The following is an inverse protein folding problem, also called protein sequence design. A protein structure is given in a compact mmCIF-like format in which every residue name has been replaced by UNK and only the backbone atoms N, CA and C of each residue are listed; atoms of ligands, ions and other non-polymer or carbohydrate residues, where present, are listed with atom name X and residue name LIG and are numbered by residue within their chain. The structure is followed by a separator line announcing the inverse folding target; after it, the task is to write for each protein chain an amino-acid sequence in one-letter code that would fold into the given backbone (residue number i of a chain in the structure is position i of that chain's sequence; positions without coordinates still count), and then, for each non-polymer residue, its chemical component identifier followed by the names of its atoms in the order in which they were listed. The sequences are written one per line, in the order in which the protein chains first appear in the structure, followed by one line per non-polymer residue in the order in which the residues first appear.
data_IF_359131626235
#
_entry.id   IF_359131626235
#
_cell.length_a   1.000
_cell.length_b   1.000
_cell.length_c   1.000
_cell.angle_alpha   90.00
_cell.angle_beta   90.00
_cell.angle_gamma   90.00
#
_symmetry.space_group_name_H-M   'P 1'
#
loop_
_entity.id
_entity.type
_entity.pdbx_description
1 polymer ?
#
# COMPACT_ATOMS: atom_id res chain seq x y z
N UNK A 1 -75.68 10.39 -0.32
CA UNK A 1 -74.69 11.18 -0.84
C UNK A 1 -72.79 10.28 -0.26
N UNK A 2 -72.52 10.22 -1.55
CA UNK A 2 -71.66 9.62 -2.24
C UNK A 2 -69.95 10.08 -2.01
N UNK A 3 -68.99 10.36 -1.02
CA UNK A 3 -68.09 10.96 -1.53
C UNK A 3 -66.79 11.06 -2.47
N UNK A 4 -66.28 11.78 -2.77
CA UNK A 4 -65.47 11.43 -3.94
C UNK A 4 -63.86 9.99 -3.68
N UNK A 5 -64.25 9.35 -3.75
CA UNK A 5 -63.04 8.25 -3.84
C UNK A 5 -61.87 8.97 -4.29
N UNK A 6 -60.80 9.68 -3.17
CA UNK A 6 -59.12 9.96 -4.00
C UNK A 6 -58.66 9.48 -4.39
N UNK A 7 -58.18 9.04 -5.37
CA UNK A 7 -57.30 8.25 -6.25
C UNK A 7 -55.92 8.30 -5.61
N UNK A 8 -55.44 7.56 -5.19
CA UNK A 8 -53.93 7.51 -4.62
C UNK A 8 -53.07 7.81 -5.87
N UNK A 9 -52.05 8.95 -4.99
CA UNK A 9 -51.15 9.91 -6.11
C UNK A 9 -50.13 9.07 -6.37
N UNK A 10 -50.10 8.87 -7.87
CA UNK A 10 -49.27 7.77 -8.60
C UNK A 10 -47.98 8.93 -8.16
N UNK A 11 -46.97 8.30 -7.73
CA UNK A 11 -45.68 8.67 -7.45
C UNK A 11 -44.83 8.72 -9.19
N UNK A 12 -44.96 9.92 -9.08
CA UNK A 12 -43.68 10.38 -10.55
C UNK A 12 -42.38 9.60 -10.29
N UNK A 13 -42.10 8.74 -10.49
CA UNK A 13 -40.59 8.38 -10.42
C UNK A 13 -40.07 9.32 -11.13
N UNK A 14 -38.94 9.96 -10.93
CA UNK A 14 -38.36 10.86 -11.17
C UNK A 14 -37.21 10.34 -12.11
N UNK A 15 -37.16 10.12 -13.66
CA UNK A 15 -35.73 9.36 -14.05
C UNK A 15 -34.95 10.52 -14.03
N UNK A 16 -33.65 9.97 -13.98
CA UNK A 16 -32.44 10.91 -14.49
C UNK A 16 -31.55 10.42 -15.38
N UNK A 17 -31.87 9.17 -15.28
CA UNK A 17 -30.98 8.53 -17.09
C UNK A 17 -31.87 7.66 -17.19
N UNK A 18 -31.58 6.75 -18.66
CA UNK A 18 -32.20 5.52 -19.36
C UNK A 18 -30.91 5.22 -19.84
N UNK A 19 -30.69 3.50 -19.34
CA UNK A 19 -29.49 3.23 -19.99
C UNK A 19 -29.95 1.90 -20.43
N UNK A 20 -30.05 1.79 -21.28
CA UNK A 20 -30.87 0.66 -22.42
C UNK A 20 -32.60 0.36 -22.08
N UNK A 21 -33.04 -0.05 -21.41
CA UNK A 21 -34.40 -0.72 -20.51
C UNK A 21 -34.50 -0.30 -19.32
N UNK A 22 -33.14 -0.15 -19.00
CA UNK A 22 -33.30 0.30 -17.20
C UNK A 22 -33.66 1.63 -16.91
N UNK A 23 -33.44 2.65 -15.78
CA UNK A 23 -33.72 3.68 -15.39
C UNK A 23 -33.24 3.80 -14.34
N UNK A 24 -31.93 5.11 -14.43
CA UNK A 24 -31.51 5.39 -13.07
C UNK A 24 -32.52 6.45 -12.45
N UNK A 25 -32.78 6.37 -11.28
CA UNK A 25 -34.02 7.39 -10.27
C UNK A 25 -33.15 8.29 -9.95
N UNK A 26 -34.29 9.59 -9.72
CA UNK A 26 -33.48 10.55 -8.45
C UNK A 26 -33.27 9.80 -7.38
N UNK A 27 -33.73 8.74 -6.69
CA UNK A 27 -33.70 8.32 -5.36
C UNK A 27 -31.94 7.53 -5.69
N UNK A 28 -32.17 7.03 -6.69
CA UNK A 28 -30.97 6.19 -6.52
C UNK A 28 -29.46 7.10 -6.20
N UNK A 29 -29.45 8.46 -7.17
CA UNK A 29 -28.61 9.03 -7.37
C UNK A 29 -29.00 9.55 -5.45
N UNK A 30 -29.80 10.08 -5.21
CA UNK A 30 -30.14 10.67 -3.48
C UNK A 30 -29.36 9.89 -2.93
N UNK A 31 -29.80 8.58 -3.03
CA UNK A 31 -29.29 7.74 -1.50
C UNK A 31 -27.76 7.62 -2.26
N UNK A 32 -27.19 7.38 -3.10
CA UNK A 32 -25.69 7.39 -3.46
C UNK A 32 -24.93 8.99 -2.98
N UNK A 33 -25.85 10.28 -3.24
CA UNK A 33 -25.03 11.07 -2.48
C UNK A 33 -24.55 10.50 -1.18
N UNK A 34 -25.91 10.73 -0.36
CA UNK A 34 -26.13 10.51 1.04
C UNK A 34 -25.29 9.22 1.32
N UNK A 35 -24.76 8.34 0.52
CA UNK A 35 -23.66 7.17 1.09
C UNK A 35 -22.22 8.29 0.86
N UNK A 36 -22.28 8.88 0.03
CA UNK A 36 -20.81 9.34 -0.08
C UNK A 36 -20.38 10.81 0.71
N UNK A 37 -21.30 11.86 0.87
CA UNK A 37 -21.27 12.15 1.56
C UNK A 37 -20.99 12.26 3.06
N UNK A 38 -21.82 11.43 3.57
CA UNK A 38 -22.07 10.99 5.30
C UNK A 38 -20.77 9.83 5.45
N UNK A 39 -20.38 8.90 4.63
CA UNK A 39 -19.45 7.98 4.68
C UNK A 39 -17.87 8.76 4.54
N UNK A 40 -17.96 9.61 3.64
CA UNK A 40 -16.83 10.80 3.58
C UNK A 40 -16.49 11.93 4.32
N UNK A 41 -17.33 12.23 5.22
CA UNK A 41 -17.75 13.44 6.02
C UNK A 41 -17.26 14.69 5.62
N UNK A 42 -18.10 14.30 4.35
CA UNK A 42 -18.14 15.64 3.34
C UNK A 42 -19.52 16.61 4.12
N UNK A 43 -19.60 18.37 4.09
CA UNK A 43 -20.79 18.98 4.30
C UNK A 43 -21.51 18.57 3.50
N UNK A 44 -22.96 18.52 4.13
CA UNK A 44 -23.76 18.14 3.21
C UNK A 44 -24.97 19.76 3.34
N UNK A 45 -23.97 20.15 2.25
CA UNK A 45 -25.10 21.47 1.58
C UNK A 45 -25.15 21.28 0.29
N UNK A 46 -26.31 22.26 -0.36
CA UNK A 46 -26.55 22.13 -1.82
C UNK A 46 -25.37 21.98 -2.51
N UNK A 47 -24.63 23.24 -2.69
CA UNK A 47 -23.69 22.79 -3.44
C UNK A 47 -22.82 21.94 -3.47
N UNK A 48 -21.96 21.54 -2.73
CA UNK A 48 -21.43 19.86 -2.53
C UNK A 48 -22.31 18.99 -3.32
N UNK A 49 -23.53 18.69 -3.16
CA UNK A 49 -24.73 17.51 -4.08
C UNK A 49 -24.60 18.34 -5.03
N UNK A 50 -25.37 19.33 -5.53
CA UNK A 50 -25.25 19.82 -7.08
C UNK A 50 -24.10 19.83 -7.84
N UNK A 51 -22.86 19.87 -6.92
CA UNK A 51 -21.64 19.15 -7.47
C UNK A 51 -20.91 17.60 -7.75
N UNK A 52 -22.05 17.03 -6.94
CA UNK A 52 -21.42 15.69 -6.74
C UNK A 52 -22.56 14.67 -8.24
N UNK A 53 -23.64 15.27 -7.93
CA UNK A 53 -24.91 14.80 -9.10
C UNK A 53 -24.57 14.32 -10.22
N UNK A 54 -23.79 14.91 -10.89
CA UNK A 54 -23.58 14.53 -12.37
C UNK A 54 -22.67 13.13 -12.38
N UNK A 55 -21.56 13.38 -11.68
CA UNK A 55 -20.79 11.93 -10.99
C UNK A 55 -21.21 10.82 -10.54
N UNK A 56 -22.41 10.93 -9.67
CA UNK A 56 -23.02 10.11 -8.83
C UNK A 56 -24.23 9.44 -10.17
N UNK A 57 -24.55 10.34 -10.96
CA UNK A 57 -25.23 9.92 -12.86
C UNK A 57 -24.53 9.02 -12.64
N UNK A 58 -23.33 9.39 -13.45
CA UNK A 58 -22.27 8.76 -14.06
C UNK A 58 -21.67 7.48 -13.92
N UNK A 59 -21.11 6.90 -12.61
CA UNK A 59 -21.22 6.28 -11.98
C UNK A 59 -22.38 5.00 -11.85
N UNK A 60 -23.36 5.34 -11.50
CA UNK A 60 -24.79 4.93 -11.48
C UNK A 60 -25.46 4.50 -13.35
N UNK A 61 -25.04 5.11 -14.45
CA UNK A 61 -24.70 4.34 -15.03
C UNK A 61 -23.99 3.36 -15.92
N UNK A 62 -22.82 3.77 -15.31
CA UNK A 62 -21.51 2.50 -15.68
C UNK A 62 -22.03 1.52 -14.95
N UNK A 63 -22.17 1.61 -13.42
CA UNK A 63 -22.58 0.29 -12.76
C UNK A 63 -23.82 -0.59 -13.10
N UNK A 64 -24.98 0.29 -14.01
CA UNK A 64 -26.39 -0.14 -14.73
C UNK A 64 -25.56 -1.01 -15.91
N UNK A 65 -24.59 -0.89 -16.22
CA UNK A 65 -24.00 -1.04 -17.57
C UNK A 65 -23.16 -2.27 -17.90
N UNK A 66 -22.56 -2.40 -16.37
CA UNK A 66 -21.60 -3.47 -15.49
C UNK A 66 -22.24 -4.80 -15.63
N UNK A 67 -23.63 -4.10 -14.57
CA UNK A 67 -24.57 -5.30 -14.23
C UNK A 67 -25.24 -6.14 -15.38
N UNK A 68 -25.53 -5.17 -16.63
CA UNK A 68 -26.49 -5.76 -17.53
C UNK A 68 -25.41 -6.66 -18.38
N UNK A 69 -23.90 -6.45 -18.72
CA UNK A 69 -23.08 -6.81 -19.01
C UNK A 69 -23.00 -8.54 -17.95
N UNK A 70 -22.97 -8.53 -16.69
CA UNK A 70 -22.70 -9.32 -15.75
C UNK A 70 -24.40 -10.48 -16.13
N UNK A 71 -25.40 -9.82 -16.10
CA UNK A 71 -26.48 -10.57 -16.54
C UNK A 71 -26.58 -11.30 -17.92
N UNK A 72 -26.04 -10.66 -18.91
CA UNK A 72 -26.06 -11.15 -20.33
C UNK A 72 -24.88 -12.48 -20.69
N UNK A 73 -23.80 -12.16 -19.72
CA UNK A 73 -22.91 -13.43 -19.70
C UNK A 73 -23.00 -14.32 -17.77
N UNK A 74 -24.66 -14.54 -17.87
CA UNK A 74 -24.73 -15.42 -16.83
C UNK A 74 -23.85 -15.23 -15.61
N UNK A 75 -23.29 -14.16 -15.25
CA UNK A 75 -22.63 -14.37 -14.01
C UNK A 75 -23.68 -13.82 -12.57
N UNK A 76 -23.38 -14.66 -11.78
CA UNK A 76 -23.88 -14.34 -10.65
C UNK A 76 -23.26 -14.11 -9.50
N UNK A 77 -23.03 -13.41 -8.25
CA UNK A 77 -21.94 -13.05 -7.38
C UNK A 77 -22.24 -14.46 -6.00
N UNK A 78 -21.09 -14.36 -5.94
CA UNK A 78 -21.51 -15.55 -4.69
C UNK A 78 -21.88 -14.62 -3.46
N UNK A 79 -22.96 -15.03 -2.80
CA UNK A 79 -23.36 -14.87 -1.65
C UNK A 79 -22.18 -15.02 -0.50
N UNK A 80 -21.99 -15.89 -0.21
CA UNK A 80 -20.36 -15.41 0.46
C UNK A 80 -19.09 -14.52 0.29
N UNK A 81 -19.02 -14.36 -1.24
CA UNK A 81 -17.93 -13.72 -1.46
C UNK A 81 -18.88 -12.24 -0.95
N UNK A 82 -20.16 -11.49 -1.42
CA UNK A 82 -20.50 -10.23 -0.72
C UNK A 82 -20.52 -10.15 0.95
N UNK A 83 -20.49 -11.53 1.68
CA UNK A 83 -20.68 -11.31 3.03
C UNK A 83 -19.56 -11.22 3.30
N UNK A 84 -18.03 -11.78 2.79
CA UNK A 84 -16.79 -11.35 2.93
C UNK A 84 -16.37 -9.87 2.69
N UNK A 85 -17.02 -9.32 1.57
CA UNK A 85 -16.90 -7.78 1.54
C UNK A 85 -17.27 -6.70 2.38
N UNK A 86 -18.94 -7.35 2.89
CA UNK A 86 -19.31 -6.64 3.93
C UNK A 86 -18.76 -6.79 5.06
N UNK A 87 -18.48 -7.26 5.89
CA UNK A 87 -17.59 -7.74 6.56
C UNK A 87 -15.86 -7.24 6.92
N UNK A 88 -15.26 -7.33 5.76
CA UNK A 88 -14.28 -6.92 5.74
C UNK A 88 -13.98 -5.17 5.36
N UNK A 89 -15.54 -4.28 4.98
CA UNK A 89 -16.02 -2.91 5.22
C UNK A 89 -16.10 -2.85 6.82
N UNK A 90 -17.11 -3.83 7.68
CA UNK A 90 -17.17 -3.56 9.22
C UNK A 90 -15.20 -3.32 9.80
N UNK A 91 -14.63 -4.15 9.28
CA UNK A 91 -13.31 -4.62 9.99
C UNK A 91 -12.92 -2.98 9.71
N UNK A 92 -12.95 -2.57 8.50
CA UNK A 92 -11.86 -0.97 7.83
C UNK A 92 -12.33 0.39 8.32
N UNK A 93 -13.67 0.03 9.26
CA UNK A 93 -14.62 1.02 9.81
C UNK A 93 -14.42 0.40 11.09
N UNK A 94 -13.97 -0.09 11.85
CA UNK A 94 -13.71 -0.32 13.35
C UNK A 94 -15.42 -0.49 13.61
N UNK A 95 -16.15 -0.82 12.82
CA UNK A 95 -17.19 -1.82 13.22
C UNK A 95 -17.50 -2.98 14.11
N UNK A 96 -18.17 -3.13 15.14
CA UNK A 96 -18.57 -4.86 15.42
C UNK A 96 -19.14 -5.62 14.28
N UNK A 97 -19.23 -6.64 14.29
CA UNK A 97 -19.71 -7.92 13.62
C UNK A 97 -21.31 -7.88 13.33
N UNK A 98 -21.55 -7.61 12.14
CA UNK A 98 -23.03 -6.77 12.15
C UNK A 98 -23.57 -5.36 12.38
N UNK A 99 -22.49 -4.76 12.68
CA UNK A 99 -22.77 -3.41 12.99
C UNK A 99 -22.62 -2.40 11.94
N UNK A 100 -22.86 -2.56 11.14
CA UNK A 100 -22.53 -1.62 9.56
C UNK A 100 -24.14 -1.52 8.78
N UNK A 101 -25.29 -2.31 9.69
CA UNK A 101 -26.67 -1.90 9.58
C UNK A 101 -27.04 -0.65 10.26
N UNK A 102 -26.65 -0.83 11.44
CA UNK A 102 -26.97 0.18 12.65
C UNK A 102 -25.84 1.41 12.01
N UNK A 103 -25.17 0.93 11.72
CA UNK A 103 -23.97 2.50 10.86
C UNK A 103 -24.45 3.38 10.00
N UNK A 104 -25.43 2.57 9.05
CA UNK A 104 -25.66 3.09 7.70
C UNK A 104 -27.30 3.15 8.17
N UNK A 105 -27.94 3.30 9.18
CA UNK A 105 -29.37 3.74 9.18
C UNK A 105 -29.53 4.81 10.27
N UNK A 106 -28.13 4.75 11.22
CA UNK A 106 -27.93 5.99 12.27
C UNK A 106 -27.59 7.36 11.11
N UNK A 107 -27.05 7.27 9.67
CA UNK A 107 -26.81 7.85 9.19
C UNK A 107 -27.49 8.39 7.94
N UNK A 108 -28.83 7.66 8.10
CA UNK A 108 -29.76 7.67 6.78
C UNK A 108 -29.52 7.00 5.43
N UNK A 109 -28.48 6.22 5.42
CA UNK A 109 -28.36 5.62 4.15
C UNK A 109 -28.83 4.22 3.86
N UNK A 110 -29.78 3.85 2.74
CA UNK A 110 -29.95 3.02 2.68
C UNK A 110 -29.00 1.69 2.20
N UNK A 111 -29.16 0.61 3.09
CA UNK A 111 -28.00 -0.59 3.11
C UNK A 111 -28.19 -1.39 1.42
N UNK A 112 -29.33 -1.18 1.14
CA UNK A 112 -29.34 -1.81 -0.43
C UNK A 112 -28.58 -0.83 -2.07
N UNK A 113 -28.20 0.53 -1.48
CA UNK A 113 -27.57 0.67 -1.89
C UNK A 113 -26.12 0.87 -1.80
N UNK A 114 -25.79 -0.01 -0.99
CA UNK A 114 -24.22 -0.54 -0.41
C UNK A 114 -24.19 -1.86 -1.05
N UNK A 115 -25.23 -2.69 -1.30
CA UNK A 115 -25.03 -3.98 -1.47
C UNK A 115 -25.07 -3.79 -2.41
N UNK A 116 -25.86 -2.78 -3.42
CA UNK A 116 -25.81 -2.75 -4.62
C UNK A 116 -24.15 -2.35 -5.47
N UNK A 117 -24.06 -1.89 -5.07
CA UNK A 117 -22.83 -1.36 -5.39
C UNK A 117 -21.74 -2.10 -5.29
N UNK A 118 -21.51 -3.06 -4.43
CA UNK A 118 -20.38 -3.98 -3.68
C UNK A 118 -20.84 -5.01 -5.04
N UNK A 119 -22.11 -5.57 -5.31
CA UNK A 119 -22.39 -6.84 -5.60
C UNK A 119 -22.07 -6.49 -7.29
N UNK A 120 -22.40 -4.83 -7.66
CA UNK A 120 -22.05 -4.88 -9.16
C UNK A 120 -20.31 -4.94 -9.15
N UNK A 121 -19.73 -4.32 -8.47
CA UNK A 121 -18.49 -4.49 -8.56
C UNK A 121 -17.71 -6.06 -8.25
N UNK A 122 -17.85 -6.64 -7.44
CA UNK A 122 -17.66 -8.00 -7.42
C UNK A 122 -18.25 -9.15 -8.77
N UNK A 123 -18.93 -8.19 -9.66
CA UNK A 123 -19.83 -9.25 -11.08
C UNK A 123 -18.87 -8.53 -11.72
N UNK A 124 -18.48 -7.43 -12.09
CA UNK A 124 -17.81 -6.71 -12.93
C UNK A 124 -16.35 -7.34 -12.87
N UNK A 125 -15.50 -7.58 -11.57
CA UNK A 125 -14.44 -8.19 -11.44
C UNK A 125 -14.41 -9.66 -12.05
N UNK A 126 -15.33 -10.64 -11.58
CA UNK A 126 -15.90 -11.32 -12.80
C UNK A 126 -16.26 -11.66 -14.28
N UNK A 127 -16.66 -10.49 -14.68
CA UNK A 127 -16.67 -10.10 -16.14
C UNK A 127 -15.53 -9.90 -16.47
N UNK A 128 -14.31 -9.43 -16.05
CA UNK A 128 -13.63 -9.22 -16.39
C UNK A 128 -12.18 -10.21 -16.62
N UNK A 129 -12.49 -10.75 -15.29
CA UNK A 129 -11.55 -11.91 -15.15
C UNK A 129 -11.77 -13.07 -17.10
N UNK A 130 -13.53 -13.48 -17.00
CA UNK A 130 -14.01 -14.76 -17.82
C UNK A 130 -13.65 -13.95 -19.08
N UNK A 131 -13.53 -12.59 -19.23
CA UNK A 131 -13.87 -11.92 -20.98
C UNK A 131 -12.55 -11.59 -21.03
N UNK A 132 -11.66 -11.13 -19.86
CA UNK A 132 -10.33 -10.20 -20.90
C UNK A 132 -9.37 -11.56 -19.98
N UNK A 133 -9.01 -12.12 -19.00
CA UNK A 133 -7.98 -12.54 -18.54
C UNK A 133 -7.04 -13.67 -19.85
N UNK A 134 -8.09 -14.63 -20.63
CA UNK A 134 -8.06 -15.34 -22.15
C UNK A 134 -6.72 -14.77 -22.47
N UNK A 135 -7.21 -12.89 -23.53
CA UNK A 135 -6.88 -12.34 -23.89
C UNK A 135 -5.58 -11.99 -23.77
N UNK A 136 -4.78 -11.97 -22.45
CA UNK A 136 -3.81 -11.27 -21.61
C UNK A 136 -2.71 -12.47 -21.41
N UNK A 137 -1.64 -12.17 -22.19
CA UNK A 137 -0.45 -12.52 -22.44
C UNK A 137 0.86 -11.56 -21.91
N UNK A 138 1.16 -12.09 -20.95
CA UNK A 138 2.53 -11.80 -20.15
C UNK A 138 3.95 -12.73 -20.78
N UNK A 139 4.70 -12.06 -21.33
CA UNK A 139 5.85 -12.96 -21.29
C UNK A 139 6.87 -13.31 -20.61
N UNK A 140 7.80 -14.21 -20.34
CA UNK A 140 8.90 -14.25 -19.43
C UNK A 140 9.78 -12.79 -19.74
N UNK A 141 9.85 -12.53 -20.73
CA UNK A 141 10.89 -11.12 -20.83
C UNK A 141 10.45 -9.92 -20.56
N UNK A 142 8.99 -9.77 -20.45
CA UNK A 142 7.93 -9.00 -19.17
C UNK A 142 8.20 -9.12 -17.90
N UNK A 143 8.24 -10.16 -17.38
CA UNK A 143 8.53 -10.60 -15.83
C UNK A 143 9.88 -10.44 -15.54
N UNK A 144 11.11 -10.96 -16.61
CA UNK A 144 12.36 -10.52 -16.36
C UNK A 144 12.72 -9.22 -16.18
N UNK A 145 12.47 -8.16 -16.75
CA UNK A 145 12.61 -7.01 -17.40
C UNK A 145 12.16 -6.17 -15.88
N UNK A 146 10.61 -6.81 -15.52
CA UNK A 146 10.63 -5.72 -14.12
C UNK A 146 10.78 -6.78 -12.69
N UNK A 147 11.50 -8.17 -12.84
CA UNK A 147 12.99 -8.47 -12.36
C UNK A 147 13.86 -8.05 -11.96
N UNK A 148 14.73 -7.51 -12.90
CA UNK A 148 15.84 -6.81 -13.16
C UNK A 148 15.63 -5.23 -12.65
N UNK A 149 14.33 -4.61 -12.82
CA UNK A 149 14.00 -3.04 -12.16
C UNK A 149 13.66 -3.53 -10.70
N UNK A 150 13.48 -4.64 -10.20
CA UNK A 150 13.41 -4.51 -8.88
C UNK A 150 14.77 -4.82 -8.31
N UNK A 151 15.58 -5.50 -8.84
CA UNK A 151 17.05 -5.92 -8.22
C UNK A 151 17.70 -4.95 -8.63
N UNK A 152 17.54 -4.30 -9.12
CA UNK A 152 18.29 -2.77 -9.35
C UNK A 152 17.57 -1.47 -8.19
N UNK A 153 16.43 -1.70 -7.60
CA UNK A 153 15.96 -0.85 -7.13
C UNK A 153 15.84 -1.58 -5.29
N UNK A 154 16.47 -2.45 -5.18
CA UNK A 154 16.54 -3.55 -4.12
C UNK A 154 17.47 -2.93 -3.06
N UNK A 155 17.87 -2.14 -3.11
CA UNK A 155 18.93 -0.77 -2.03
C UNK A 155 17.75 0.62 -2.02
N UNK A 156 16.57 0.72 -2.80
CA UNK A 156 16.24 2.23 -2.40
C UNK A 156 14.79 1.39 -1.24
N UNK A 157 14.34 2.53 -0.87
CA UNK A 157 13.44 2.63 0.67
C UNK A 157 12.13 1.82 -0.29
N UNK A 158 11.44 1.34 0.27
CA UNK A 158 10.55 0.65 -0.20
C UNK A 158 9.24 1.79 0.40
N UNK A 159 8.18 1.70 -0.22
CA UNK A 159 7.29 3.08 0.43
C UNK A 159 6.09 2.18 0.19
N UNK A 160 5.14 2.35 2.04
CA UNK A 160 3.32 2.20 1.10
C UNK A 160 2.85 3.17 0.84
N UNK A 161 1.74 3.41 0.01
CA UNK A 161 1.45 3.97 -0.99
C UNK A 161 -0.15 3.77 -1.27
N UNK A 162 -0.99 4.53 -1.37
CA UNK A 162 -2.21 4.92 -1.72
C UNK A 162 -2.36 5.61 -2.72
N UNK A 163 -3.48 5.01 -3.88
CA UNK A 163 -3.80 6.20 -5.02
C UNK A 163 -5.15 6.45 -5.51
N UNK A 164 -5.60 7.42 -5.60
CA UNK A 164 -6.52 7.77 -6.28
C UNK A 164 -6.21 8.47 -7.56
N UNK A 165 -7.11 7.57 -8.97
CA UNK A 165 -6.51 7.60 -10.36
C UNK A 165 -7.88 8.09 -11.19
N UNK A 166 -7.40 9.03 -11.76
CA UNK A 166 -8.39 9.84 -12.77
C UNK A 166 -8.16 9.51 -14.60
N UNK A 167 -8.50 8.56 -15.07
CA UNK A 167 -7.99 8.35 -16.20
C UNK A 167 -8.59 9.04 -17.30
N UNK A 168 -7.58 9.72 -18.16
CA UNK A 168 -7.60 10.38 -19.10
C UNK A 168 -7.56 9.63 -20.64
N UNK A 169 -9.10 9.08 -20.90
CA UNK A 169 -8.87 8.54 -22.34
C UNK A 169 -8.69 8.93 -23.72
N UNK A 170 -9.10 10.81 -23.73
CA UNK A 170 -9.00 11.36 -24.68
C UNK A 170 -8.48 12.71 -24.58
N UNK A 171 -8.50 13.69 -25.40
CA UNK A 171 -8.28 15.25 -25.22
C UNK A 171 -9.12 16.08 -25.06
N UNK A 172 -10.25 15.20 -25.39
CA UNK A 172 -11.44 15.91 -24.26
C UNK A 172 -11.90 15.82 -22.97
N UNK A 173 -11.53 14.75 -22.36
CA UNK A 173 -11.67 14.41 -21.15
C UNK A 173 -10.81 15.21 -20.18
N UNK A 174 -9.72 15.58 -20.90
CA UNK A 174 -8.17 16.61 -20.23
C UNK A 174 -8.72 17.39 -18.89
N UNK A 175 -9.76 17.98 -19.17
CA UNK A 175 -9.96 19.25 -18.45
C UNK A 175 -11.05 18.56 -17.93
N UNK A 176 -11.98 18.02 -17.80
CA UNK A 176 -12.86 17.14 -16.80
C UNK A 176 -12.15 16.46 -15.52
N UNK A 177 -11.11 16.01 -16.62
CA UNK A 177 -10.57 14.95 -15.16
C UNK A 177 -9.27 15.75 -14.16
N UNK A 178 -9.22 16.93 -15.14
CA UNK A 178 -7.66 18.29 -13.68
C UNK A 178 -8.92 18.20 -13.03
N UNK A 179 -10.50 19.11 -13.33
CA UNK A 179 -10.69 19.78 -12.38
C UNK A 179 -11.47 18.68 -11.52
N UNK A 180 -11.66 17.33 -11.60
CA UNK A 180 -12.04 16.14 -10.76
C UNK A 180 -10.90 15.95 -9.71
N UNK A 181 -9.86 16.14 -10.03
CA UNK A 181 -8.47 15.60 -9.19
C UNK A 181 -7.97 16.92 -8.31
N UNK A 182 -8.27 17.97 -9.09
CA UNK A 182 -8.09 19.33 -8.31
C UNK A 182 -9.25 19.49 -6.73
N UNK A 183 -10.34 19.14 -7.48
CA UNK A 183 -11.18 19.06 -6.21
C UNK A 183 -11.25 17.76 -5.08
N UNK A 184 -11.10 16.79 -5.99
CA UNK A 184 -10.73 15.28 -4.64
C UNK A 184 -9.55 15.80 -4.05
N UNK A 185 -8.80 16.31 -4.02
CA UNK A 185 -7.70 17.23 -3.51
C UNK A 185 -7.79 18.60 -2.32
N UNK A 186 -8.55 19.06 -3.21
CA UNK A 186 -9.15 20.24 -2.40
C UNK A 186 -10.30 19.43 -0.60
N UNK A 187 -10.97 18.55 -1.20
CA UNK A 187 -11.40 17.60 -0.21
C UNK A 187 -10.68 16.86 0.66
N UNK A 188 -9.97 16.07 0.54
CA UNK A 188 -8.46 15.98 1.53
C UNK A 188 -7.88 16.81 1.98
N UNK A 189 -7.61 17.85 1.78
CA UNK A 189 -6.86 18.80 2.28
C UNK A 189 -7.74 19.40 3.37
N UNK A 190 -9.66 19.45 3.40
CA UNK A 190 -10.21 19.32 3.93
C UNK A 190 -10.63 18.21 5.49
N UNK A 191 -9.90 17.36 5.24
CA UNK A 191 -9.62 16.32 6.10
C UNK A 191 -10.87 15.09 5.65
N UNK A 192 -11.15 15.35 3.79
CA UNK A 192 -11.99 13.67 3.65
C UNK A 192 -10.81 12.55 3.59
N UNK A 193 -11.60 11.75 4.28
CA UNK A 193 -11.03 10.66 3.96
C UNK A 193 -10.60 9.67 2.66
N UNK A 194 -9.20 9.69 2.53
CA UNK A 194 -8.25 9.38 0.98
C UNK A 194 -9.05 8.09 1.12
N UNK A 195 -9.39 6.98 1.75
CA UNK A 195 -10.03 5.41 1.08
C UNK A 195 -11.21 5.78 1.14
N UNK A 196 -12.51 6.37 1.72
CA UNK A 196 -13.54 6.87 0.82
C UNK A 196 -13.74 7.72 -0.63
N UNK A 197 -12.71 8.32 -0.66
CA UNK A 197 -12.70 8.99 -2.10
C UNK A 197 -12.20 8.06 -2.88
N UNK A 198 -11.21 7.03 -2.37
CA UNK A 198 -10.37 6.56 -3.36
C UNK A 198 -11.81 5.30 -3.52
N UNK A 199 -12.41 4.89 -3.60
CA UNK A 199 -13.42 4.12 -3.55
C UNK A 199 -14.22 4.44 -4.68
N UNK A 200 -14.70 5.82 -4.30
CA UNK A 200 -15.64 6.56 -5.13
C UNK A 200 -15.54 6.69 -6.30
N UNK A 201 -14.28 7.73 -6.16
CA UNK A 201 -13.44 8.55 -7.60
C UNK A 201 -12.68 7.63 -8.00
N UNK A 202 -11.87 7.25 -7.53
CA UNK A 202 -10.86 6.23 -8.34
C UNK A 202 -11.13 5.52 -9.21
N UNK A 203 -10.66 5.24 -10.63
CA UNK A 203 -10.90 4.23 -11.51
C UNK A 203 -9.84 3.70 -11.82
N UNK A 204 -8.76 3.33 -11.07
CA UNK A 204 -7.92 1.91 -10.29
C UNK A 204 -8.45 1.03 -9.94
N UNK A 205 -8.13 -0.21 -10.10
CA UNK A 205 -8.34 -1.75 -9.26
C UNK A 205 -8.38 -1.32 -7.71
N UNK A 206 -7.24 -0.56 -7.47
CA UNK A 206 -6.85 -0.47 -6.45
C UNK A 206 -8.13 -0.09 -5.22
N UNK A 207 -9.15 1.06 -6.02
CA UNK A 207 -10.40 1.98 -5.52
C UNK A 207 -10.88 0.82 -4.55
N UNK A 208 -11.60 -0.11 -4.65
CA UNK A 208 -12.11 -1.38 -3.72
C UNK A 208 -11.24 -1.18 -2.33
N UNK A 209 -9.87 -1.32 -2.42
CA UNK A 209 -9.14 -1.12 -1.26
C UNK A 209 -9.10 -0.21 -0.51
N UNK A 210 -9.72 1.14 -1.21
CA UNK A 210 -9.50 2.30 -0.92
C UNK A 210 -8.22 3.09 -0.80
N UNK A 211 -7.61 2.61 -2.34
CA UNK A 211 -6.61 3.26 -3.45
C UNK A 211 -5.39 2.52 -2.58
N UNK A 212 -5.70 1.93 -1.77
CA UNK A 212 -4.55 0.52 -1.13
C UNK A 212 -3.52 -0.51 -1.95
N UNK A 213 -2.35 0.47 -1.95
CA UNK A 213 -1.17 -0.27 -3.16
C UNK A 213 -0.49 -1.29 -2.06
N UNK A 214 -0.50 -1.09 -1.17
CA UNK A 214 0.10 -2.02 -0.15
C UNK A 214 1.89 -1.29 -0.14
N UNK A 215 2.65 -2.36 0.06
CA UNK A 215 4.20 -2.23 0.24
C UNK A 215 5.15 -2.20 -1.43
N UNK A 216 5.40 -0.62 -1.90
CA UNK A 216 5.87 -0.96 -3.08
C UNK A 216 7.35 -0.60 -2.96
N UNK A 217 8.22 -1.24 -4.11
CA UNK A 217 9.82 -1.06 -4.57
C UNK A 217 9.72 0.38 -5.71
N UNK A 218 10.60 1.15 -5.65
CA UNK A 218 10.80 1.93 -7.15
C UNK A 218 11.00 1.39 -8.49
N UNK A 219 9.99 1.68 -9.50
CA UNK A 219 10.41 0.91 -10.35
C UNK A 219 9.28 0.62 -10.87
N UNK A 220 8.01 0.06 -9.54
CA UNK A 220 6.35 -0.32 -9.78
C UNK A 220 5.39 0.79 -10.32
N UNK A 221 5.72 1.53 -10.49
CA UNK A 221 4.75 2.99 -10.77
C UNK A 221 5.39 3.58 -12.26
N UNK A 222 4.73 4.69 -12.60
CA UNK A 222 4.66 5.70 -13.56
C UNK A 222 5.71 6.61 -12.83
N UNK A 223 6.70 6.91 -13.97
CA UNK A 223 8.11 7.60 -13.49
C UNK A 223 7.94 8.94 -12.62
N UNK A 224 6.62 9.47 -13.12
CA UNK A 224 6.16 10.96 -13.02
C UNK A 224 5.48 10.94 -11.49
N UNK A 225 4.92 9.47 -11.28
CA UNK A 225 4.25 9.91 -9.63
C UNK A 225 5.67 9.30 -8.29
N UNK A 226 6.98 8.20 -9.21
CA UNK A 226 7.63 7.75 -8.70
C UNK A 226 8.47 9.22 -7.78
N UNK A 227 8.61 9.95 -8.70
CA UNK A 227 9.39 11.56 -8.86
C UNK A 227 8.73 11.86 -7.80
N UNK A 228 7.43 12.11 -7.40
CA UNK A 228 6.49 12.73 -6.50
C UNK A 228 7.01 11.98 -5.09
N UNK A 229 6.54 10.92 -4.89
CA UNK A 229 6.89 9.44 -3.83
C UNK A 229 8.12 10.10 -3.34
N UNK A 230 9.56 9.76 -4.30
CA UNK A 230 10.56 10.14 -3.68
C UNK A 230 10.61 11.70 -2.53
N UNK A 231 9.87 12.53 -3.04
CA UNK A 231 10.06 13.74 -2.27
C UNK A 231 8.86 14.54 -1.28
N UNK A 232 8.28 13.12 -1.08
CA UNK A 232 7.06 13.17 0.03
C UNK A 232 7.79 12.82 1.48
N UNK A 233 7.20 12.95 1.91
CA UNK A 233 7.12 12.74 3.50
C UNK A 233 6.17 11.91 4.15
N UNK A 234 6.40 10.86 4.95
CA UNK A 234 5.25 10.05 5.46
C UNK A 234 4.24 10.73 6.26
N UNK A 235 2.86 10.07 5.41
CA UNK A 235 1.13 10.78 6.26
C UNK A 235 1.11 11.95 5.52
N UNK A 236 1.78 12.56 4.35
CA UNK A 236 1.46 13.35 2.95
C UNK A 236 -0.13 12.92 1.87
N UNK A 237 0.02 13.52 1.54
CA UNK A 237 -1.19 13.46 0.17
C UNK A 237 -0.30 14.53 -1.00
N UNK A 238 -0.04 14.24 -1.94
CA UNK A 238 0.34 14.94 -3.06
C UNK A 238 -0.52 15.55 -3.49
N UNK A 239 -0.12 16.50 -4.51
CA UNK A 239 -1.19 17.87 -5.54
C UNK A 239 -1.43 16.54 -6.87
N UNK A 240 -2.60 16.96 -7.21
CA UNK A 240 -3.01 16.07 -8.65
C UNK A 240 -1.75 16.23 -9.75
N UNK A 241 -1.13 14.70 -10.04
CA UNK A 241 -0.14 14.51 -10.96
C UNK A 241 -0.58 14.56 -12.41
N UNK A 242 -0.46 15.64 -13.06
CA UNK A 242 -0.38 14.91 -14.41
C UNK A 242 0.27 13.60 -14.93
N UNK A 243 -0.63 12.24 -15.33
CA UNK A 243 0.83 11.51 -16.11
C UNK A 243 0.21 10.97 -17.86
N UNK A 244 1.03 9.91 -18.22
CA UNK A 244 0.31 9.76 -19.44
C UNK A 244 -0.67 9.07 -19.29
N UNK A 245 -0.49 8.13 -18.62
CA UNK A 245 -2.38 7.97 -18.37
C UNK A 245 -3.35 8.40 -17.76
N UNK A 246 -3.14 9.46 -16.83
CA UNK A 246 -4.54 10.61 -16.48
C UNK A 246 -4.11 11.25 -15.11
N UNK A 247 -4.53 11.59 -14.52
CA UNK A 247 -4.48 12.50 -12.90
C UNK A 247 -4.35 11.26 -11.80
N UNK A 248 -3.42 11.37 -11.31
CA UNK A 248 -3.18 10.57 -9.69
C UNK A 248 -2.88 11.40 -8.51
N UNK A 249 -3.34 11.19 -7.75
CA UNK A 249 -3.14 11.85 -6.56
C UNK A 249 -2.77 10.82 -5.51
N UNK A 250 -1.55 10.94 -5.03
CA UNK A 250 -0.66 9.71 -4.19
C UNK A 250 -1.04 9.83 -2.54
N UNK A 251 -0.98 8.96 -2.01
CA UNK A 251 -0.52 9.26 -0.36
C UNK A 251 0.49 8.33 -0.29
N UNK A 252 1.41 9.15 0.50
CA UNK A 252 2.57 8.30 1.64
C UNK A 252 2.37 8.01 2.36
N UNK A 253 1.87 6.57 2.67
CA UNK A 253 1.27 6.18 4.22
C UNK A 253 2.87 5.62 5.01
N UNK A 254 3.76 5.13 4.34
CA UNK A 254 5.29 4.75 5.19
C UNK A 254 5.83 4.79 4.19
N UNK A 255 7.48 5.02 4.91
CA UNK A 255 8.76 4.59 4.17
C UNK A 255 9.27 3.57 5.29
N UNK A 256 9.78 2.54 4.41
CA UNK A 256 10.93 1.69 5.43
C UNK A 256 12.05 1.92 4.28
N UNK A 257 13.19 1.98 4.88
CA UNK A 257 14.65 1.91 4.60
C UNK A 257 14.80 0.33 3.74
N UNK A 258 15.53 0.30 2.98
CA UNK A 258 15.98 -0.95 2.51
C UNK A 258 17.02 -1.90 3.64
N UNK A 259 16.87 -3.13 4.06
CA UNK A 259 17.65 -3.49 4.77
C UNK A 259 19.20 -3.60 5.05
N UNK A 260 19.77 -3.35 4.25
CA UNK A 260 21.17 -2.77 3.76
C UNK A 260 21.73 -1.31 4.12
N UNK A 261 20.64 -0.90 4.62
CA UNK A 261 20.78 0.47 5.19
C UNK A 261 20.04 0.44 6.86
N UNK A 262 19.36 -0.49 7.13
CA UNK A 262 18.94 -0.42 8.34
C UNK A 262 19.82 -1.48 9.00
N UNK A 263 21.11 -0.71 9.56
CA UNK A 263 22.46 -1.65 10.03
C UNK A 263 21.75 -1.72 11.73
N UNK A 264 20.51 -1.55 12.18
CA UNK A 264 20.17 -1.75 13.38
C UNK A 264 19.05 -3.19 13.59
N UNK A 265 19.03 -3.10 12.32
CA UNK A 265 18.10 -5.09 12.66
C UNK A 265 19.21 -5.79 12.07
N UNK A 266 19.90 -5.56 11.64
CA UNK A 266 21.47 -6.88 11.41
C UNK A 266 21.45 -7.37 12.93
N UNK A 267 21.46 -8.37 12.85
CA UNK A 267 21.96 -9.52 14.02
C UNK A 267 23.29 -9.80 13.96
N UNK A 268 24.27 -9.77 15.08
CA UNK A 268 25.44 -10.17 15.22
C UNK A 268 25.69 -11.18 16.29
N UNK A 269 26.53 -12.21 15.91
CA UNK A 269 27.21 -13.22 17.00
C UNK A 269 28.12 -12.56 17.38
N UNK A 270 28.66 -12.08 18.45
CA UNK A 270 29.46 -10.88 18.62
C UNK A 270 30.31 -12.46 20.73
N UNK A 271 31.50 -12.19 20.37
CA UNK A 271 32.57 -12.40 21.11
C UNK A 271 33.39 -11.60 21.52
N UNK A 272 34.19 -11.46 22.92
CA UNK A 272 34.97 -10.92 23.36
C UNK A 272 35.92 -11.80 24.27
N UNK A 273 37.30 -10.45 24.19
CA UNK A 273 38.35 -10.81 25.11
C UNK A 273 38.36 -9.73 25.80
N UNK A 274 38.59 -10.02 27.31
CA UNK A 274 38.81 -8.73 27.86
C UNK A 274 39.78 -9.12 28.87
N UNK A 275 41.07 -8.24 28.50
CA UNK A 275 42.59 -7.91 29.08
C UNK A 275 42.01 -7.11 30.22
N UNK A 276 42.66 -7.45 31.45
CA UNK A 276 43.09 -6.26 32.29
C UNK A 276 44.13 -5.77 32.57
N UNK A 277 44.03 -4.48 32.63
CA UNK A 277 44.54 -3.35 32.62
C UNK A 277 45.34 -2.96 34.14
N UNK A 278 47.06 -3.29 34.27
CA UNK A 278 47.67 -2.55 35.42
C UNK A 278 46.92 -0.90 35.68
N UNK A 279 47.23 -0.87 36.99
CA UNK A 279 46.91 0.43 37.28
C UNK A 279 47.80 1.71 36.35
N UNK A 280 47.94 2.80 36.29
CA UNK A 280 47.99 3.62 35.53
C UNK A 280 49.84 4.19 35.44
N UNK A 281 50.16 3.98 36.69
CA UNK A 281 51.54 4.01 37.42
C UNK A 281 51.89 2.71 36.66
N UNK A 282 51.74 1.76 36.33
CA UNK A 282 52.41 0.38 35.74
C UNK A 282 52.80 0.67 34.06
N UNK A 283 53.07 1.29 33.74
CA UNK A 283 53.52 1.42 32.34
C UNK A 283 54.08 0.20 31.58
N UNK A 284 55.03 -0.28 32.48
CA UNK A 284 55.25 -2.00 31.09
C UNK A 284 54.38 -2.83 31.63
N UNK A 285 53.65 -3.28 32.56
CA UNK A 285 52.16 -3.83 32.47
C UNK A 285 51.64 -3.84 31.20
N UNK A 286 51.29 -2.13 31.51
CA UNK A 286 50.34 -1.84 30.19
C UNK A 286 50.74 -2.02 29.13
N UNK A 287 51.62 -2.01 28.88
CA UNK A 287 52.78 -2.21 27.45
C UNK A 287 52.89 -3.81 27.00
N UNK A 288 52.74 -4.37 28.19
CA UNK A 288 52.83 -6.02 27.76
C UNK A 288 51.16 -6.08 27.54
N UNK A 289 50.15 -5.46 27.98
CA UNK A 289 48.78 -6.08 27.56
C UNK A 289 48.39 -5.75 26.21
N UNK A 290 49.03 -4.74 25.94
CA UNK A 290 48.82 -4.23 24.56
C UNK A 290 49.49 -4.87 23.40
N UNK A 291 50.61 -4.92 23.94
CA UNK A 291 51.22 -5.94 23.04
C UNK A 291 50.77 -7.60 22.74
N UNK A 292 50.23 -8.53 23.48
CA UNK A 292 49.02 -9.37 23.69
C UNK A 292 48.19 -9.16 22.93
N UNK A 293 47.60 -8.07 23.02
CA UNK A 293 46.11 -7.97 22.73
C UNK A 293 46.28 -7.37 21.07
N UNK A 294 47.30 -7.43 20.56
CA UNK A 294 48.11 -6.85 18.76
C UNK A 294 48.18 -8.68 18.77
N UNK A 295 48.99 -9.23 19.60
CA UNK A 295 49.25 -10.38 19.27
C UNK A 295 48.22 -11.51 18.69
N UNK A 296 47.22 -11.05 19.70
CA UNK A 296 45.73 -12.35 19.48
C UNK A 296 45.07 -11.66 18.44
N UNK A 297 45.07 -10.17 18.00
CA UNK A 297 44.99 -9.48 16.62
C UNK A 297 45.25 -10.21 15.42
N UNK A 298 46.35 -10.35 15.65
CA UNK A 298 47.44 -10.72 14.48
C UNK A 298 47.27 -12.33 13.98
N UNK A 299 47.19 -13.24 14.93
CA UNK A 299 47.38 -14.61 14.88
C UNK A 299 46.53 -15.25 14.93
N UNK A 300 45.10 -15.02 15.60
CA UNK A 300 43.82 -15.63 15.72
C UNK A 300 43.04 -15.53 14.75
N UNK A 301 42.90 -16.57 14.24
CA UNK A 301 41.86 -16.88 12.95
C UNK A 301 40.48 -17.40 13.40
N UNK A 302 39.61 -16.55 13.09
CA UNK A 302 38.15 -17.61 13.08
C UNK A 302 37.83 -17.51 14.69
N UNK A 303 36.34 -17.81 14.68
CA UNK A 303 35.24 -18.05 15.97
C UNK A 303 36.25 -19.17 17.13
N UNK A 304 36.52 -20.59 16.37
CA UNK A 304 36.79 -21.20 17.47
C UNK A 304 38.50 -20.86 18.07
N UNK A 305 38.81 -20.28 17.45
CA UNK A 305 40.57 -19.67 18.08
C UNK A 305 39.98 -18.86 18.98
N UNK A 306 39.58 -17.74 18.67
CA UNK A 306 39.40 -16.61 19.43
C UNK A 306 38.63 -17.13 20.70
N UNK A 307 37.62 -18.19 20.83
CA UNK A 307 37.15 -18.75 21.78
C UNK A 307 37.84 -19.51 23.07
N UNK A 308 38.88 -20.31 22.01
CA UNK A 308 39.94 -21.05 22.88
C UNK A 308 40.48 -19.69 23.83
N UNK A 309 41.44 -19.00 23.44
CA UNK A 309 41.86 -17.84 24.08
C UNK A 309 41.40 -17.40 24.64
N UNK A 310 40.02 -16.93 24.54
CA UNK A 310 38.83 -16.40 25.28
C UNK A 310 38.87 -17.21 26.66
N UNK A 311 38.87 -18.03 26.98
CA UNK A 311 38.90 -19.45 28.40
C UNK A 311 39.99 -19.40 28.81
N UNK A 312 41.54 -19.35 27.54
CA UNK A 312 42.38 -20.03 28.31
C UNK A 312 43.46 -18.28 29.63
N UNK A 313 42.68 -16.91 28.50
CA UNK A 313 42.38 -15.76 29.64
C UNK A 313 41.83 -15.63 30.66
N UNK A 314 41.03 -16.75 31.13
CA UNK A 314 39.98 -17.23 31.82
C UNK A 314 39.48 -15.78 32.96
N UNK A 315 39.98 -14.99 33.09
CA UNK A 315 39.70 -14.03 34.19
C UNK A 315 38.21 -13.38 33.76
N UNK A 316 37.46 -12.86 34.41
CA UNK A 316 36.46 -12.24 33.99
C UNK A 316 35.27 -12.30 32.66
N UNK A 317 34.99 -11.04 32.15
CA UNK A 317 33.90 -11.11 31.39
C UNK A 317 34.14 -11.79 30.27
N UNK A 318 35.21 -12.42 29.45
CA UNK A 318 35.91 -12.71 28.43
C UNK A 318 34.51 -13.72 28.06
N UNK A 319 34.17 -13.77 26.50
CA UNK A 319 33.41 -15.05 26.04
C UNK A 319 32.39 -14.43 24.72
N UNK A 320 31.47 -15.84 25.05
CA UNK A 320 30.02 -15.27 23.95
C UNK A 320 29.03 -14.29 24.34
N UNK A 321 28.80 -13.12 23.80
CA UNK A 321 28.09 -12.16 23.76
C UNK A 321 26.96 -12.49 23.57
N UNK A 322 26.39 -14.11 22.88
CA UNK A 322 25.59 -13.91 22.19
C UNK A 322 25.35 -13.22 20.62
N UNK A 323 23.93 -13.53 20.22
CA UNK A 323 23.36 -12.43 19.48
C UNK A 323 23.06 -11.50 19.38
N UNK A 324 23.12 -10.49 19.06
CA UNK A 324 23.26 -8.89 19.29
C UNK A 324 21.95 -8.19 18.33
N UNK A 325 21.44 -7.31 18.33
CA UNK A 325 21.08 -6.60 17.54
C UNK A 325 22.07 -5.51 17.30
N UNK A 326 22.81 -5.47 15.95
CA UNK A 326 23.78 -3.83 15.29
C UNK A 326 23.09 -2.57 16.65
N UNK A 327 21.89 -2.29 15.95
CA UNK A 327 21.14 -0.92 16.47
C UNK A 327 20.80 -0.78 18.07
N UNK A 328 20.91 -2.30 18.71
CA UNK A 328 21.42 -1.88 20.23
C UNK A 328 22.13 -1.73 20.59
N UNK A 329 23.41 -1.82 20.34
CA UNK A 329 24.97 -1.47 20.74
C UNK A 329 24.96 -0.02 20.44
N UNK A 330 25.83 0.40 21.52
CA UNK A 330 26.57 1.94 22.08
C UNK A 330 26.93 1.99 20.75
N UNK A 331 26.63 3.46 20.56
CA UNK A 331 27.45 4.16 19.19
C UNK A 331 28.57 3.58 18.78
N UNK A 332 29.86 3.73 19.94
CA UNK A 332 31.14 3.57 19.18
C UNK A 332 30.81 2.04 18.92
N UNK A 333 30.64 1.25 19.79
CA UNK A 333 30.78 -0.11 19.48
C UNK A 333 29.57 -0.65 18.03
N UNK A 334 28.65 -0.17 17.82
CA UNK A 334 28.13 0.19 16.58
C UNK A 334 28.73 -0.11 15.37
N UNK A 335 29.48 0.96 15.72
CA UNK A 335 30.94 1.38 13.86
C UNK A 335 31.80 0.63 14.24
N UNK A 336 32.01 0.07 14.88
CA UNK A 336 33.16 -0.37 15.25
C UNK A 336 32.52 -2.04 14.30
N UNK A 337 32.09 -2.68 14.82
CA UNK A 337 31.08 -3.85 14.89
C UNK A 337 30.41 -4.14 13.20
N UNK A 338 30.26 -3.01 12.87
CA UNK A 338 29.36 -2.92 11.58
C UNK A 338 30.81 -2.73 10.69
N UNK A 339 31.86 -2.37 10.67
CA UNK A 339 33.36 -2.32 10.01
C UNK A 339 34.09 -3.88 10.09
N UNK A 340 33.79 -4.70 10.88
CA UNK A 340 34.70 -5.92 10.72
C UNK A 340 33.62 -6.94 10.10
N UNK A 341 34.99 -7.46 9.60
CA UNK A 341 34.29 -9.02 8.62
C UNK A 341 34.21 -10.02 10.11
N UNK A 342 33.19 -10.90 9.01
CA UNK A 342 33.09 -12.59 9.86
C UNK A 342 34.32 -12.99 10.34
N UNK A 343 34.79 -13.63 11.33
CA UNK A 343 35.83 -14.04 11.88
C UNK A 343 37.10 -12.97 12.04
N UNK A 344 36.87 -11.83 11.48
CA UNK A 344 38.32 -11.02 12.06
C UNK A 344 38.09 -10.33 13.51
N UNK A 345 39.33 -10.18 14.12
CA UNK A 345 39.22 -9.88 15.33
C UNK A 345 39.45 -7.92 15.29
N UNK A 346 38.75 -7.19 16.35
CA UNK A 346 39.05 -5.47 16.43
C UNK A 346 40.07 -5.34 17.03
N UNK A 347 40.43 -4.35 16.47
CA UNK A 347 41.47 -2.85 17.10
C UNK A 347 40.77 -3.13 18.69
N UNK A 348 42.00 -3.63 19.74
CA UNK A 348 41.93 -3.35 20.95
C UNK A 348 41.19 -2.17 21.30
N UNK A 349 39.97 -1.87 22.32
CA UNK A 349 39.04 -0.73 22.51
C UNK A 349 39.77 -0.68 24.29
N UNK A 350 40.38 0.48 24.36
CA UNK A 350 41.28 0.81 25.80
C UNK A 350 39.75 1.41 26.46
N UNK A 351 39.40 0.53 27.91
CA UNK A 351 38.92 1.27 29.01
C UNK A 351 39.95 1.95 30.11
N UNK A 352 39.21 1.88 30.77
CA UNK A 352 40.18 2.93 32.29
C UNK A 352 40.89 1.51 32.81
N UNK A 353 40.20 0.20 32.92
CA UNK A 353 40.80 -1.33 33.86
C UNK A 353 40.65 -1.94 32.65
N UNK A 354 40.73 -1.86 31.20
CA UNK A 354 40.59 -3.28 30.78
C UNK A 354 40.96 -2.62 28.77
N UNK A 355 41.50 -3.32 28.19
CA UNK A 355 41.49 -3.73 26.71
C UNK A 355 40.33 -5.00 26.17
N UNK A 356 39.77 -4.60 25.33
CA UNK A 356 38.88 -5.39 24.90
C UNK A 356 39.24 -5.79 23.62
N UNK A 357 38.99 -6.77 22.95
CA UNK A 357 38.87 -7.27 21.50
C UNK A 357 37.79 -7.92 21.27
N UNK A 358 36.93 -7.82 20.22
CA UNK A 358 35.78 -8.32 20.19
C UNK A 358 35.82 -8.92 18.44
N UNK A 359 35.20 -10.13 18.07
CA UNK A 359 34.63 -10.84 16.96
C UNK A 359 33.30 -10.59 16.30
N UNK A 360 33.15 -10.92 15.66
CA UNK A 360 31.76 -11.27 14.45
C UNK A 360 32.08 -12.50 14.33
N UNK A 361 31.28 -13.69 15.20
CA UNK A 361 31.73 -14.85 14.56
C UNK A 361 30.11 -15.57 13.28
N UNK A 362 29.23 -14.41 13.59
CA UNK A 362 28.08 -14.40 12.39
C UNK A 362 26.96 -13.73 12.37
N UNK A 363 27.08 -13.12 11.42
CA UNK A 363 26.41 -12.10 10.71
C UNK A 363 25.02 -12.48 9.71
N UNK A 364 23.84 -11.92 10.20
CA UNK A 364 22.61 -11.74 9.85
C UNK A 364 22.69 -10.52 9.40
N UNK A 365 21.91 -10.43 8.28
CA UNK A 365 21.00 -8.46 7.66
C UNK A 365 20.24 -9.47 7.31
N UNK A 366 18.74 -8.87 7.40
CA UNK A 366 17.59 -8.94 7.05
C UNK A 366 17.50 -9.03 5.29
N UNK A 367 17.32 -10.08 4.66
CA UNK A 367 17.49 -10.26 3.08
C UNK A 367 16.08 -9.93 2.98
N UNK A 368 16.49 -9.20 1.69
CA UNK A 368 15.11 -8.55 0.97
C UNK A 368 14.82 -9.68 -0.06
N UNK A 369 13.42 -10.26 0.69
CA UNK A 369 12.89 -11.12 -0.11
C UNK A 369 12.34 -10.77 -1.67
N UNK A 370 13.08 -10.84 -2.78
CA UNK A 370 12.26 -10.81 -4.28
C UNK A 370 11.11 -10.92 -4.04
N UNK A 371 10.04 -10.60 -5.02
CA UNK A 371 8.86 -11.47 -5.75
C UNK A 371 9.02 -12.50 -6.73
N UNK A 372 8.66 -13.76 -6.42
CA UNK A 372 8.99 -14.57 -7.65
C UNK A 372 8.26 -14.24 -9.12
N UNK A 373 8.43 -15.02 -10.03
CA UNK A 373 8.23 -14.69 -11.43
C UNK A 373 6.85 -14.53 -11.37
N UNK A 374 6.22 -15.93 -10.75
CA UNK A 374 4.53 -16.27 -10.69
C UNK A 374 3.82 -14.36 -10.26
N UNK A 375 4.43 -14.30 -9.18
CA UNK A 375 4.12 -12.90 -8.32
C UNK A 375 4.23 -11.86 -9.27
N UNK A 376 4.90 -11.65 -9.82
CA UNK A 376 5.47 -10.57 -10.86
C UNK A 376 4.62 -10.61 -11.82
N UNK A 377 4.32 -11.57 -12.49
CA UNK A 377 3.30 -12.62 -13.80
C UNK A 377 1.87 -12.01 -13.32
N UNK A 378 1.59 -12.57 -12.04
CA UNK A 378 0.01 -11.98 -11.58
C UNK A 378 -0.33 -10.67 -11.66
N UNK A 379 0.87 -9.98 -11.18
CA UNK A 379 0.49 -8.54 -11.12
C UNK A 379 0.79 -7.83 -12.75
N UNK A 380 1.30 -8.03 -13.36
CA UNK A 380 1.38 -7.47 -15.14
C UNK A 380 0.01 -7.73 -15.18
N UNK A 381 -0.59 -8.94 -15.18
CA UNK A 381 -1.68 -9.52 -15.87
C UNK A 381 -2.86 -9.04 -15.35
N UNK A 382 -2.82 -8.72 -14.01
CA UNK A 382 -4.11 -7.94 -13.32
C UNK A 382 -3.69 -6.66 -13.75
N UNK A 383 -2.76 -6.05 -13.26
CA UNK A 383 -2.29 -4.60 -14.58
C UNK A 383 -3.16 -4.01 -15.66
N UNK A 384 -2.91 -5.31 -16.47
CA UNK A 384 -3.59 -5.20 -18.09
C UNK A 384 -5.19 -5.59 -18.17
N UNK A 385 -5.44 -6.55 -17.21
CA UNK A 385 -6.60 -7.00 -17.21
C UNK A 385 -7.52 -5.03 -16.94
N UNK A 386 -7.20 -4.69 -16.03
CA UNK A 386 -7.58 -3.35 -15.68
C UNK A 386 -7.50 -2.62 -16.51
N UNK A 387 -6.81 -2.08 -17.18
CA UNK A 387 -6.60 -0.91 -18.53
C UNK A 387 -7.59 -1.67 -19.61
N UNK A 388 -8.04 -2.87 -19.90
CA UNK A 388 -8.88 -3.58 -20.91
C UNK A 388 -10.27 -3.46 -20.17
N UNK A 389 -10.08 -3.51 -19.02
CA UNK A 389 -11.81 -3.28 -18.23
C UNK A 389 -12.53 -2.30 -18.68
N UNK A 390 -11.23 -1.19 -18.02
CA UNK A 390 -11.90 0.34 -18.05
C UNK A 390 -12.26 0.13 -19.57
N UNK A 391 -11.39 -0.03 -20.99
CA UNK A 391 -11.81 0.06 -22.28
C UNK A 391 -13.15 -0.56 -22.81
N UNK A 392 -12.91 -1.84 -22.13
CA UNK A 392 -14.42 -2.81 -22.16
C UNK A 392 -15.53 -2.10 -21.80
N UNK A 393 -15.78 -1.56 -20.43
CA UNK A 393 -16.97 -0.43 -19.95
C UNK A 393 -17.11 0.36 -20.83
N UNK A 394 -16.20 1.37 -21.62
CA UNK A 394 -16.22 2.26 -22.29
C UNK A 394 -16.91 1.87 -23.59
N UNK A 395 -16.20 0.84 -24.51
CA UNK A 395 -17.27 0.09 -25.52
C UNK A 395 -18.28 -0.16 -25.46
N UNK A 396 -19.16 -0.87 -24.35
CA UNK A 396 -20.32 -0.84 -23.62
C UNK A 396 -21.15 0.14 -23.37
N UNK A 397 -20.56 1.41 -23.00
CA UNK A 397 -21.44 2.64 -23.10
C UNK A 397 -21.27 3.62 -24.32
N UNK A 398 -20.42 3.20 -25.00
CA UNK A 398 -20.29 3.54 -26.50
C UNK A 398 -21.43 2.95 -27.41
N UNK A 399 -21.84 1.87 -26.85
CA UNK A 399 -23.25 0.34 -27.49
C UNK A 399 -23.95 0.84 -27.06
N UNK A 400 -24.27 1.28 -25.96
CA UNK A 400 -25.36 1.44 -24.96
C UNK A 400 -26.95 2.22 -25.60
N UNK A 401 -27.60 2.49 -25.34
CA UNK A 401 -28.62 3.45 -25.31
C UNK A 401 -28.44 4.33 -24.40
N UNK A 402 -28.56 5.69 -24.18
CA UNK A 402 -28.14 6.69 -22.96
C UNK A 402 -29.21 7.91 -23.33
N UNK A 403 -30.57 8.17 -22.54
CA UNK A 403 -30.91 8.92 -22.26
C UNK A 403 -30.75 9.67 -21.19
N UNK A 404 -30.13 10.92 -21.19
CA UNK A 404 -29.65 11.27 -19.67
C UNK A 404 -30.59 12.69 -19.20
N UNK A 405 -31.63 12.93 -18.76
CA UNK A 405 -31.95 13.64 -18.07
C UNK A 405 -31.71 15.04 -17.25
N UNK A 406 -31.75 15.67 -17.42
CA UNK A 406 -30.72 16.86 -16.49
C UNK A 406 -31.61 17.34 -15.49
#
# INVERSE_FOLDING_TARGET
MMGPVQAPAQSVVDIRAIVNDEAVTAYDVTQRLNLIIRSSSLPDTATVRRELAPRVLNSLIDETLQKQEAKRLGIKVDPKALQKALALLEQQNKLPPGGLDNFLAERGIDKQTLVNQIETSLAWSDVARRQLMRSINVTDQEVDKALERIKANADKPRLRVAEIFIAVDSPNDEANARRNAERIFSELRRGASFPLLARQFSQSASAERGGDLGWIQPGELEPEVEKILAKMKPNTVSEPLRTTSGFYIVALRARRDPPSKSAGETTVNLRQVVLPLPAASDVAGRQSQEVLARTIRDTVTGCADFSTVSRELGAGPSGDLGRLKLGELPADLRQLVGQLDVGAVSPPLVTENSLRLLMVCDQRSPQISLPSEEEIRRRLTLQRVEVRARRYLRDLRDAAFLDIRA
#
